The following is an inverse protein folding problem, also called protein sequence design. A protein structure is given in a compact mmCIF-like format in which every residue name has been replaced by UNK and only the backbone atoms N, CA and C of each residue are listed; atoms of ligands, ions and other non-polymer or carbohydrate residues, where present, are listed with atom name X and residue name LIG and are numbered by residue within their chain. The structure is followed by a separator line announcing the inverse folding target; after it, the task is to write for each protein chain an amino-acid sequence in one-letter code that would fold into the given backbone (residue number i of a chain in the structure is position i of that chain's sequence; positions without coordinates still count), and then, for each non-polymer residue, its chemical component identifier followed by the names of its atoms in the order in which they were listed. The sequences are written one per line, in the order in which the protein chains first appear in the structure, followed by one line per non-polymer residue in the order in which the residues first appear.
data_IF_683080258890
#
_entry.id   IF_683080258890
#
_cell.length_a   1.000
_cell.length_b   1.000
_cell.length_c   1.000
_cell.angle_alpha   90.00
_cell.angle_beta   90.00
_cell.angle_gamma   90.00
#
_symmetry.space_group_name_H-M   'P 1'
#
loop_
_entity.id
_entity.type
_entity.pdbx_description
1 polymer ?
#
# COMPACT_ATOMS: atom_id res chain seq x y z
N UNK A 1 -17.27 2.27 -3.74
CA UNK A 1 -16.19 2.01 -3.25
C UNK A 1 -16.17 2.01 -1.91
N UNK A 2 -15.54 0.40 -1.27
CA UNK A 2 -15.15 0.27 0.18
C UNK A 2 -14.57 0.79 0.45
N UNK A 3 -14.20 1.29 2.46
CA UNK A 3 -12.94 1.93 2.61
C UNK A 3 -12.82 1.04 3.77
N UNK A 4 -11.63 0.59 4.26
CA UNK A 4 -11.45 -0.28 5.00
C UNK A 4 -9.91 0.04 6.02
N UNK A 5 -9.94 -0.06 7.03
CA UNK A 5 -9.08 0.30 7.66
C UNK A 5 -7.91 -0.86 8.66
N UNK A 6 -8.86 -2.12 9.06
CA UNK A 6 -8.05 -3.23 9.55
C UNK A 6 -8.16 -4.42 8.62
N UNK A 7 -7.05 -5.18 8.62
CA UNK A 7 -6.37 -6.29 8.36
C UNK A 7 -7.71 -7.40 8.38
N UNK A 8 -8.36 -7.56 9.68
CA UNK A 8 -9.62 -8.55 9.55
C UNK A 8 -10.63 -7.97 8.84
N UNK A 9 -11.01 -7.38 8.42
CA UNK A 9 -12.24 -6.49 7.59
C UNK A 9 -12.09 -7.05 5.96
N UNK A 10 -10.82 -6.26 6.10
CA UNK A 10 -10.05 -6.55 4.42
C UNK A 10 -9.80 -8.32 3.81
N UNK A 11 -9.48 -8.57 5.39
CA UNK A 11 -9.64 -10.31 4.57
C UNK A 11 -10.95 -11.30 5.07
N UNK A 12 -11.93 -10.73 5.31
CA UNK A 12 -13.36 -10.94 5.08
C UNK A 12 -13.56 -11.00 3.47
N UNK A 13 -13.22 -9.34 3.10
CA UNK A 13 -14.30 -8.77 1.73
C UNK A 13 -13.20 -9.72 1.07
N UNK A 14 -12.05 -9.77 0.94
CA UNK A 14 -11.07 -10.45 -0.24
C UNK A 14 -11.27 -12.31 0.25
N UNK A 15 -11.80 -12.66 0.78
CA UNK A 15 -12.18 -14.18 1.49
C UNK A 15 -13.19 -14.57 0.89
N UNK A 16 -14.01 -13.52 1.03
CA UNK A 16 -16.00 -13.51 0.33
C UNK A 16 -15.60 -13.52 -1.43
N UNK A 17 -15.03 -12.59 -1.92
CA UNK A 17 -14.62 -12.32 -3.33
C UNK A 17 -14.01 -13.76 -3.59
N UNK A 18 -13.28 -14.15 -3.24
CA UNK A 18 -11.90 -15.76 -3.57
C UNK A 18 -12.91 -17.13 -3.48
N UNK A 19 -13.92 -17.06 -2.58
CA UNK A 19 -14.89 -18.01 -2.41
C UNK A 19 -15.81 -18.12 -3.49
N UNK A 20 -16.26 -16.74 -4.36
CA UNK A 20 -17.36 -16.51 -4.56
C UNK A 20 -16.57 -16.44 -6.47
N UNK A 21 -15.05 -17.39 -6.38
CA UNK A 21 -14.26 -17.67 -7.89
C UNK A 21 -13.80 -16.26 -8.34
N UNK A 22 -13.24 -15.05 -7.43
CA UNK A 22 -13.56 -13.75 -7.98
C UNK A 22 -11.71 -13.66 -8.14
N UNK A 23 -11.27 -13.71 -9.00
CA UNK A 23 -9.82 -12.98 -9.20
C UNK A 23 -9.32 -11.42 -7.89
N UNK A 24 -8.57 -11.65 -7.21
CA UNK A 24 -8.59 -10.29 -6.67
C UNK A 24 -7.23 -9.73 -7.24
N UNK A 25 -6.75 -8.24 -7.83
CA UNK A 25 -5.80 -7.56 -7.92
C UNK A 25 -5.58 -6.41 -6.49
N UNK A 26 -4.82 -6.48 -5.97
CA UNK A 26 -4.18 -5.42 -5.43
C UNK A 26 -2.79 -4.27 -5.94
N UNK A 27 -3.16 -3.33 -5.24
CA UNK A 27 -2.11 -1.98 -6.16
C UNK A 27 -2.02 -1.30 -5.08
N UNK A 28 -0.75 -1.58 -4.27
CA UNK A 28 -0.21 -1.16 -3.00
C UNK A 28 0.85 0.24 -3.32
N UNK A 29 0.27 1.56 -2.63
CA UNK A 29 0.87 2.87 -2.57
C UNK A 29 0.44 3.58 -1.45
N UNK A 30 1.58 4.73 -1.30
CA UNK A 30 1.56 5.33 -0.34
C UNK A 30 0.56 7.03 -0.39
N UNK A 31 -0.51 6.83 -1.35
CA UNK A 31 -1.33 7.78 -1.03
C UNK A 31 -1.05 8.90 -2.20
N UNK A 32 -1.28 10.49 -2.16
CA UNK A 32 -0.36 11.27 -2.98
C UNK A 32 -0.75 10.88 -4.66
N UNK A 33 -2.18 10.69 -5.23
CA UNK A 33 -2.52 9.20 -6.06
C UNK A 33 -2.06 10.58 -7.47
N UNK A 34 -1.42 10.07 -8.23
CA UNK A 34 -1.40 10.85 -9.67
C UNK A 34 -1.93 9.45 -10.98
N UNK A 35 -1.75 10.46 -11.84
CA UNK A 35 -2.68 9.34 -13.30
C UNK A 35 -1.64 8.22 -13.61
N UNK A 36 -0.23 8.05 -13.51
CA UNK A 36 0.18 6.72 -12.78
C UNK A 36 -0.52 5.54 -12.55
N UNK A 37 -0.54 6.25 -10.71
CA UNK A 37 -0.86 5.32 -10.40
C UNK A 37 -2.47 5.09 -10.51
N UNK A 38 -3.12 5.53 -11.53
CA UNK A 38 -4.56 5.22 -12.09
C UNK A 38 -4.55 4.96 -12.96
N UNK A 39 -3.36 4.59 -13.84
CA UNK A 39 -3.10 3.33 -14.57
C UNK A 39 -2.92 2.40 -14.12
N UNK A 40 -2.29 2.19 -13.10
CA UNK A 40 -2.01 0.73 -12.55
C UNK A 40 -3.24 0.22 -12.46
N UNK A 41 -4.64 1.04 -12.03
CA UNK A 41 -5.73 0.47 -11.08
C UNK A 41 -6.55 0.00 -12.79
N UNK A 42 -6.44 0.90 -13.42
CA UNK A 42 -6.79 0.37 -15.07
C UNK A 42 -6.63 -1.05 -14.99
N UNK A 43 -5.23 -1.14 -15.24
CA UNK A 43 -4.63 -2.08 -15.69
C UNK A 43 -5.15 -3.60 -14.96
N UNK A 44 -4.67 -3.21 -13.32
CA UNK A 44 -5.38 -4.39 -12.68
C UNK A 44 -6.73 -4.85 -12.54
N UNK A 45 -7.89 -3.76 -12.84
CA UNK A 45 -9.27 -3.85 -13.78
C UNK A 45 -9.24 -4.88 -14.52
N UNK A 46 -8.30 -4.96 -15.45
CA UNK A 46 -8.29 -5.42 -17.08
C UNK A 46 -8.04 -6.71 -16.32
N UNK A 47 -7.25 -7.19 -15.53
CA UNK A 47 -6.61 -8.81 -15.15
C UNK A 47 -7.27 -9.32 -13.99
N UNK A 48 -8.28 -8.42 -13.16
CA UNK A 48 -9.01 -9.41 -12.22
C UNK A 48 -10.10 -8.76 -12.24
N UNK A 49 -11.35 -9.67 -11.31
CA UNK A 49 -12.31 -9.40 -11.18
C UNK A 49 -12.79 -8.41 -10.00
N UNK A 50 -11.79 -8.26 -9.11
CA UNK A 50 -11.64 -7.23 -8.08
C UNK A 50 -10.42 -6.59 -7.68
N UNK A 51 -10.54 -5.02 -7.73
CA UNK A 51 -9.45 -4.85 -7.29
C UNK A 51 -9.15 -3.87 -5.90
N UNK A 52 -8.44 -3.83 -5.31
CA UNK A 52 -7.88 -3.51 -3.77
C UNK A 52 -6.89 -2.75 -3.88
N UNK A 53 -6.99 -1.23 -3.68
CA UNK A 53 -6.00 0.11 -3.46
C UNK A 53 -5.70 0.07 -1.92
N UNK A 54 -4.05 0.13 -1.72
CA UNK A 54 -4.01 0.23 -0.38
C UNK A 54 -3.26 1.72 -0.56
N UNK A 55 -3.73 2.82 0.52
CA UNK A 55 -2.93 3.92 0.91
C UNK A 55 -2.10 3.97 2.33
N UNK A 56 -0.89 3.24 2.32
CA UNK A 56 -0.54 3.36 3.28
C UNK A 56 1.02 4.04 3.45
N UNK A 57 1.32 5.07 4.32
CA UNK A 57 2.54 6.07 4.32
C UNK A 57 3.26 4.73 6.04
N UNK A 58 4.40 4.34 4.61
CA UNK A 58 4.86 3.00 5.54
C UNK A 58 6.30 3.76 6.03
N UNK A 59 6.47 3.63 6.94
CA UNK A 59 7.11 4.25 8.39
C UNK A 59 8.67 3.72 8.04
N UNK A 60 8.69 2.45 7.70
CA UNK A 60 9.75 2.12 7.64
C UNK A 60 10.75 1.85 6.24
N UNK A 61 9.86 3.02 5.41
CA UNK A 61 10.40 3.38 4.23
C UNK A 61 11.58 4.98 4.00
N UNK A 62 11.33 5.51 5.12
CA UNK A 62 11.43 7.06 5.85
C UNK A 62 13.03 6.68 6.48
N UNK A 63 13.93 7.18 6.71
CA UNK A 63 15.42 6.96 7.00
C UNK A 63 15.07 8.14 7.98
N UNK A 64 16.34 8.19 8.89
CA UNK A 64 16.43 9.52 9.60
C UNK A 64 17.12 10.86 9.16
N UNK A 65 16.28 11.05 9.33
CA UNK A 65 16.17 12.94 8.82
C UNK A 65 15.11 12.88 7.58
N UNK A 66 14.47 11.97 7.09
CA UNK A 66 13.47 12.58 6.40
C UNK A 66 12.22 12.20 6.89
N UNK A 67 11.12 13.52 6.86
CA UNK A 67 10.03 14.19 7.19
C UNK A 67 8.90 13.21 6.60
N UNK A 68 8.52 11.87 7.69
CA UNK A 68 7.60 10.75 7.81
C UNK A 68 6.08 11.84 8.00
N UNK A 69 6.19 12.84 8.76
CA UNK A 69 5.05 13.47 8.88
C UNK A 69 4.60 14.78 8.07
N UNK A 70 5.80 15.23 6.92
CA UNK A 70 5.14 16.13 6.04
C UNK A 70 5.03 15.36 4.96
N UNK A 71 5.11 13.76 4.40
CA UNK A 71 4.07 13.53 3.35
C UNK A 71 2.88 13.65 3.23
N UNK A 72 2.60 14.27 1.98
CA UNK A 72 1.18 14.40 1.88
C UNK A 72 0.13 13.01 2.00
N UNK A 73 -1.15 13.99 2.91
CA UNK A 73 -2.26 13.23 2.90
C UNK A 73 -2.97 13.50 3.00
N UNK A 74 -3.51 12.96 1.25
CA UNK A 74 -4.60 13.21 0.45
C UNK A 74 -5.67 12.80 0.16
N UNK A 75 -5.96 11.99 1.34
CA UNK A 75 -7.09 10.71 1.31
C UNK A 75 -8.39 11.09 0.47
N UNK A 76 -8.96 12.17 0.88
CA UNK A 76 -10.35 12.48 0.08
C UNK A 76 -10.25 12.67 -1.07
N UNK A 77 -9.35 12.98 -1.61
CA UNK A 77 -9.16 13.60 -2.68
C UNK A 77 -8.49 12.28 -3.61
N UNK A 78 -7.63 11.65 -2.86
CA UNK A 78 -7.30 10.22 -3.46
C UNK A 78 -8.30 9.20 -3.97
N UNK A 79 -9.61 9.07 -2.67
CA UNK A 79 -10.54 8.09 -2.82
C UNK A 79 -11.25 8.40 -3.82
N UNK A 80 -11.75 10.11 -4.57
CA UNK A 80 -12.15 10.38 -5.71
C UNK A 80 -11.93 9.84 -6.71
N UNK A 81 -10.53 10.04 -6.70
CA UNK A 81 -9.54 9.56 -8.15
C UNK A 81 -9.71 7.91 -8.07
N UNK A 82 -10.16 7.31 -7.18
CA UNK A 82 -9.69 5.85 -7.22
C UNK A 82 -11.23 5.52 -7.54
N UNK A 83 -12.31 6.39 -6.86
CA UNK A 83 -13.64 5.69 -7.20
C UNK A 83 -14.30 6.37 -8.70
N UNK A 84 -13.79 7.32 -9.19
CA UNK A 84 -13.70 7.40 -10.59
C UNK A 84 -13.03 6.65 -11.78
N UNK A 85 -11.97 5.65 -10.98
CA UNK A 85 -11.65 4.59 -11.94
C UNK A 85 -12.44 3.72 -11.71
N UNK A 86 -13.12 3.21 -10.88
CA UNK A 86 -13.91 1.77 -10.40
C UNK A 86 -13.03 0.57 -9.46
N UNK A 87 -12.22 1.55 -8.86
CA UNK A 87 -11.57 0.98 -8.00
C UNK A 87 -12.72 0.25 -7.08
N UNK A 88 -12.59 -0.92 -6.20
CA UNK A 88 -13.66 -1.87 -5.53
C UNK A 88 -14.00 -1.57 -4.03
N UNK A 89 -12.29 -1.49 -3.49
CA UNK A 89 -12.05 -1.25 -1.81
C UNK A 89 -10.69 -0.44 -1.88
N UNK A 90 -10.74 0.04 -1.04
CA UNK A 90 -9.86 1.13 -0.10
C UNK A 90 -9.38 0.49 1.02
N UNK A 91 -8.14 0.39 1.23
CA UNK A 91 -7.51 -0.20 2.40
C UNK A 91 -6.38 1.05 2.81
N UNK A 92 -6.74 1.64 4.08
CA UNK A 92 -6.20 2.67 4.43
C UNK A 92 -6.11 2.51 6.14
N UNK A 93 -4.97 1.67 6.48
CA UNK A 93 -4.71 0.82 7.88
C UNK A 93 -3.98 2.28 8.37
N UNK A 94 -3.94 2.51 9.69
CA UNK A 94 -3.14 3.10 10.92
C UNK A 94 -2.09 2.03 10.99
N UNK A 95 -0.58 2.64 11.33
CA UNK A 95 0.53 2.10 11.43
C UNK A 95 0.41 0.99 12.27
N UNK A 96 -0.09 1.06 13.68
CA UNK A 96 -0.74 0.23 14.50
C UNK A 96 -1.27 -0.95 13.93
N UNK A 97 -1.96 -1.05 13.00
CA UNK A 97 -2.44 -2.35 12.22
C UNK A 97 -1.87 -2.90 11.55
N UNK A 98 -0.80 -2.64 11.00
CA UNK A 98 0.52 -2.91 10.17
C UNK A 98 1.26 -3.30 10.91
N UNK A 99 1.76 -2.75 11.73
CA UNK A 99 3.07 -2.86 12.91
C UNK A 99 2.59 -3.12 14.29
N UNK A 100 2.43 -4.30 14.54
CA UNK A 100 2.14 -4.34 16.31
C UNK A 100 3.46 -3.91 16.80
N UNK A 101 4.38 -4.02 16.94
CA UNK A 101 5.24 -4.02 17.84
C UNK A 101 6.26 -2.65 17.08
N UNK A 102 6.97 -2.22 17.77
CA UNK A 102 7.80 -0.73 17.82
C UNK A 102 9.04 -1.21 16.73
N UNK A 103 9.15 -0.55 15.69
CA UNK A 103 10.09 -0.72 14.83
C UNK A 103 11.66 -1.13 14.76
N UNK A 104 11.94 -1.57 15.99
CA UNK A 104 13.52 -1.96 16.07
C UNK A 104 13.56 -3.43 16.75
N UNK A 105 11.63 -3.81 16.81
CA UNK A 105 11.43 -5.22 17.22
C UNK A 105 10.53 -5.81 16.22
N UNK A 106 10.73 -5.20 14.76
CA UNK A 106 10.09 -5.91 13.88
C UNK A 106 10.56 -7.24 12.73
N UNK A 107 10.48 -7.58 12.67
CA UNK A 107 11.02 -9.11 11.67
C UNK A 107 11.33 -8.30 10.25
N UNK A 108 12.08 -7.59 9.85
CA UNK A 108 12.21 -7.43 8.65
C UNK A 108 12.55 -8.87 7.23
N UNK A 109 12.39 -8.16 6.18
CA UNK A 109 12.87 -8.53 4.61
C UNK A 109 14.02 -7.85 4.28
N UNK A 110 15.07 -8.31 4.03
CA UNK A 110 16.48 -7.89 3.14
C UNK A 110 16.44 -8.48 1.89
N UNK A 111 16.91 -7.91 0.91
CA UNK A 111 17.20 -8.85 -0.27
C UNK A 111 18.72 -8.11 -0.66
N UNK A 112 19.71 -9.34 -0.26
CA UNK A 112 20.96 -8.38 -0.79
C UNK A 112 21.13 -8.27 -1.84
N UNK A 113 22.32 -7.48 -2.19
CA UNK A 113 22.29 -6.95 -3.85
C UNK A 113 21.33 -6.33 -4.54
N UNK A 114 20.61 -5.82 -3.84
CA UNK A 114 19.33 -5.19 -4.54
C UNK A 114 18.76 -4.45 -3.91
N UNK A 115 19.04 -4.24 -2.55
CA UNK A 115 18.33 -3.20 -1.44
C UNK A 115 19.24 -2.25 -1.29
N UNK A 116 20.50 -1.84 -1.41
CA UNK A 116 21.24 -1.46 -1.68
C UNK A 116 21.82 0.03 -3.18
N UNK A 117 20.83 -0.73 -4.03
CA UNK A 117 21.17 -0.21 -5.24
C UNK A 117 19.95 0.92 -5.49
N UNK A 118 20.52 2.02 -6.63
CA UNK A 118 19.67 3.05 -7.09
C UNK A 118 19.56 3.70 -5.97
N UNK A 119 17.55 3.87 -5.46
CA UNK A 119 17.41 4.55 -4.28
C UNK A 119 17.75 4.06 -2.47
N UNK A 120 18.48 2.71 -2.73
CA UNK A 120 18.88 2.46 -1.63
C UNK A 120 20.22 2.74 -1.11
N UNK A 121 21.55 3.30 -2.56
CA UNK A 121 22.42 3.65 -1.94
C UNK A 121 22.08 5.18 -1.55
N UNK A 122 21.54 5.89 -1.47
CA UNK A 122 21.18 7.43 -1.68
C UNK A 122 19.97 6.97 -0.41
N UNK A 123 19.54 6.19 0.54
CA UNK A 123 18.18 6.30 1.30
C UNK A 123 18.90 5.14 1.64
N UNK A 124 19.23 4.85 2.80
CA UNK A 124 19.54 3.46 3.66
C UNK A 124 18.68 2.50 3.99
N UNK A 125 18.30 1.61 4.15
CA UNK A 125 17.08 1.20 4.68
C UNK A 125 15.84 1.18 3.78
N UNK A 126 15.38 2.17 3.11
CA UNK A 126 14.75 2.46 2.25
C UNK A 126 13.70 0.95 1.79
N UNK A 127 14.92 0.54 0.89
CA UNK A 127 14.43 -0.70 0.35
C UNK A 127 14.30 -1.96 1.56
N UNK A 128 14.72 -2.18 2.85
CA UNK A 128 14.56 -3.12 3.56
C UNK A 128 12.80 -2.61 4.21
N UNK A 129 12.66 -1.57 4.26
CA UNK A 129 11.05 -1.20 4.17
C UNK A 129 9.92 -1.36 3.36
N UNK A 130 10.38 -1.34 1.89
CA UNK A 130 9.95 -1.83 1.12
C UNK A 130 9.53 -3.49 0.88
N UNK A 131 10.29 -4.34 1.07
CA UNK A 131 10.25 -5.41 1.25
C UNK A 131 9.63 -6.04 2.34
N UNK A 132 9.66 -5.03 3.54
CA UNK A 132 9.09 -5.93 5.17
C UNK A 132 7.32 -5.58 4.79
#
# INVERSE_FOLDING_TARGET
MITLETVADLRLSVSAWRSAGQRVALVPTMGNLHEGHLDLVRKAKSLADRVVISIFVNPLQFGEGEDFSSYPRTLINDSDKLSSVGADLLFTPPVSEMYHRPQPLQTKVEVPGLSDLFCGASRPGHFVGVAT
#
